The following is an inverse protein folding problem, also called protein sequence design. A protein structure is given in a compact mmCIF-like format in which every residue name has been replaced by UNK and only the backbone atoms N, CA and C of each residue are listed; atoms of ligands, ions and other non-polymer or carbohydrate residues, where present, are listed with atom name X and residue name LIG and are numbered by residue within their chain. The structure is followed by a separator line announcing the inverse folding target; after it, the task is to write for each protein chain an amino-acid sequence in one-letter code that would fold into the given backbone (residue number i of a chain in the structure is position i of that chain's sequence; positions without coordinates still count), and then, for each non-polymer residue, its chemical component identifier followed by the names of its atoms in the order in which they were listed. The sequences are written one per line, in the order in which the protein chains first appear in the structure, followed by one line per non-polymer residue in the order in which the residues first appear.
data_IF_236792517669
#
_entry.id   IF_236792517669
#
_cell.length_a   1.000
_cell.length_b   1.000
_cell.length_c   1.000
_cell.angle_alpha   90.00
_cell.angle_beta   90.00
_cell.angle_gamma   90.00
#
_symmetry.space_group_name_H-M   'P 1'
#
loop_
_entity.id
_entity.type
_entity.pdbx_description
1 polymer ?
#
# COMPACT_ATOMS: atom_id res chain seq x y z
N UNK A 1 -23.89 -17.73 -15.05
CA UNK A 1 -22.37 -17.61 -15.86
C UNK A 1 -21.66 -16.50 -15.27
N UNK A 2 -21.92 -16.05 -14.25
CA UNK A 2 -21.60 -15.02 -13.42
C UNK A 2 -20.91 -15.27 -12.22
N UNK A 3 -19.67 -15.75 -11.97
CA UNK A 3 -18.68 -16.39 -10.67
C UNK A 3 -17.72 -15.61 -11.17
N UNK A 4 -17.69 -14.89 -12.42
CA UNK A 4 -15.95 -14.75 -12.94
C UNK A 4 -16.09 -12.94 -13.22
N UNK A 5 -16.76 -12.20 -12.75
CA UNK A 5 -17.05 -10.89 -13.09
C UNK A 5 -16.51 -10.36 -11.82
N UNK A 6 -16.35 -10.58 -10.56
CA UNK A 6 -15.96 -10.26 -9.48
C UNK A 6 -14.43 -9.91 -9.67
N UNK A 7 -13.54 -10.94 -10.44
CA UNK A 7 -11.72 -10.80 -10.31
C UNK A 7 -11.45 -9.86 -11.09
N UNK A 8 -12.21 -9.32 -12.13
CA UNK A 8 -11.71 -8.35 -13.10
C UNK A 8 -11.99 -6.80 -12.62
N UNK A 9 -12.77 -6.32 -12.10
CA UNK A 9 -12.96 -4.93 -11.30
C UNK A 9 -11.74 -4.69 -10.48
N UNK A 10 -11.10 -5.55 -9.54
CA UNK A 10 -9.86 -5.09 -9.18
C UNK A 10 -8.48 -5.06 -9.61
N UNK A 11 -8.90 -6.02 -10.50
CA UNK A 11 -7.51 -6.41 -11.53
C UNK A 11 -7.96 -4.84 -12.60
N UNK A 12 -9.06 -4.23 -13.10
CA UNK A 12 -9.01 -3.16 -13.92
C UNK A 12 -8.93 -2.03 -13.00
N UNK A 13 -9.18 -2.39 -11.87
CA UNK A 13 -8.75 -1.08 -10.91
C UNK A 13 -7.56 -0.91 -10.68
N UNK A 14 -6.66 -1.98 -10.39
CA UNK A 14 -5.26 -1.50 -10.28
C UNK A 14 -4.78 -1.53 -11.65
N UNK A 15 -4.83 -2.18 -13.13
CA UNK A 15 -4.41 -1.47 -14.30
C UNK A 15 -4.79 -0.08 -14.33
N UNK A 16 -5.85 0.24 -13.84
CA UNK A 16 -6.55 1.91 -14.30
C UNK A 16 -5.01 2.77 -13.42
N UNK A 17 -5.00 2.47 -12.00
CA UNK A 17 -4.38 3.11 -10.99
C UNK A 17 -2.63 3.46 -11.50
N UNK A 18 -1.96 2.58 -12.29
CA UNK A 18 -0.93 2.83 -13.10
C UNK A 18 0.00 1.31 -12.52
N UNK A 19 0.16 0.26 -13.38
CA UNK A 19 0.25 -0.86 -12.95
C UNK A 19 1.76 -0.97 -12.09
N UNK A 20 2.61 0.20 -12.55
CA UNK A 20 4.11 0.15 -12.05
C UNK A 20 4.11 0.70 -10.31
N UNK A 21 3.54 1.80 -10.20
CA UNK A 21 3.50 2.09 -8.50
C UNK A 21 2.22 1.11 -8.07
N UNK A 22 1.13 0.34 -8.19
CA UNK A 22 0.36 -0.42 -8.00
C UNK A 22 1.45 -1.79 -7.29
N UNK A 23 2.08 -2.10 -8.14
CA UNK A 23 2.77 -3.20 -8.07
C UNK A 23 3.77 -3.38 -7.09
N UNK A 24 4.63 -2.04 -6.90
CA UNK A 24 5.34 -1.29 -5.98
C UNK A 24 5.10 -1.66 -4.48
N UNK A 25 3.45 -1.13 -4.64
CA UNK A 25 3.12 -0.90 -3.38
C UNK A 25 2.57 -2.29 -2.38
N UNK A 26 1.64 -3.48 -3.72
CA UNK A 26 1.65 -4.40 -3.61
C UNK A 26 3.39 -5.35 -2.51
N UNK A 27 4.25 -5.29 -3.48
CA UNK A 27 5.29 -5.89 -3.27
C UNK A 27 5.62 -5.47 -1.57
N UNK A 28 6.10 -4.12 -1.48
CA UNK A 28 5.81 -3.55 0.17
C UNK A 28 4.56 -4.27 1.10
N UNK A 29 3.44 -4.48 0.53
CA UNK A 29 2.25 -5.12 1.33
C UNK A 29 2.81 -6.57 1.87
N UNK A 30 3.19 -7.20 0.60
CA UNK A 30 3.90 -8.55 0.77
C UNK A 30 4.80 -8.65 1.65
N UNK A 31 5.61 -7.97 1.69
CA UNK A 31 7.02 -7.85 2.32
C UNK A 31 6.54 -7.60 4.23
N UNK A 32 5.93 -6.67 4.09
CA UNK A 32 5.22 -6.65 5.47
C UNK A 32 4.58 -7.71 5.58
N UNK A 33 3.77 -8.35 5.63
CA UNK A 33 2.63 -9.67 5.51
C UNK A 33 3.67 -10.75 6.11
N UNK A 34 4.76 -11.54 4.88
CA UNK A 34 6.38 -11.94 5.24
C UNK A 34 7.00 -11.70 6.58
N UNK A 35 7.56 -10.50 7.24
CA UNK A 35 7.60 -10.28 8.01
C UNK A 35 7.07 -9.79 9.35
N UNK A 36 5.82 -9.50 9.18
CA UNK A 36 4.41 -10.29 10.61
C UNK A 36 4.57 -11.40 10.73
N UNK A 37 4.55 -12.50 9.58
CA UNK A 37 4.49 -13.95 10.55
C UNK A 37 5.78 -14.80 10.53
N UNK A 38 6.87 -13.99 10.39
CA UNK A 38 8.57 -14.01 10.60
C UNK A 38 8.49 -13.82 12.06
N UNK A 39 7.73 -12.31 12.46
CA UNK A 39 8.05 -11.85 13.60
C UNK A 39 7.13 -12.72 14.46
N UNK A 40 5.84 -13.07 14.36
CA UNK A 40 4.71 -13.86 14.94
C UNK A 40 5.55 -14.86 15.66
N UNK A 41 5.97 -15.66 14.90
CA UNK A 41 6.60 -17.38 14.89
C UNK A 41 7.80 -17.09 16.10
N UNK A 42 8.44 -16.02 16.22
CA UNK A 42 9.84 -15.76 16.89
C UNK A 42 9.36 -14.82 18.20
N UNK A 43 8.03 -14.28 18.53
CA UNK A 43 7.89 -13.89 19.98
C UNK A 43 8.47 -14.83 20.72
N UNK A 44 8.08 -15.74 20.81
CA UNK A 44 8.49 -16.73 22.35
C UNK A 44 9.66 -17.26 22.21
N UNK A 45 10.36 -17.87 20.91
CA UNK A 45 11.49 -18.32 20.67
C UNK A 45 12.90 -17.26 21.02
N UNK A 46 12.58 -16.12 20.41
CA UNK A 46 13.63 -14.77 20.41
C UNK A 46 12.78 -13.70 20.31
N UNK A 47 12.67 -13.02 21.64
CA UNK A 47 12.48 -11.89 21.71
C UNK A 47 12.45 -10.90 21.19
N UNK A 48 14.17 -10.72 21.19
CA UNK A 48 15.01 -9.56 19.99
C UNK A 48 15.08 -9.55 19.16
N UNK A 49 14.27 -10.79 18.17
CA UNK A 49 14.75 -10.95 16.85
C UNK A 49 13.07 -10.56 16.25
N UNK A 50 11.98 -10.98 17.46
CA UNK A 50 10.85 -10.30 17.06
C UNK A 50 10.75 -9.25 17.00
N UNK A 51 11.35 -8.33 17.94
CA UNK A 51 11.21 -6.69 18.05
C UNK A 51 11.98 -5.80 16.90
N UNK A 52 13.11 -6.41 16.46
CA UNK A 52 13.91 -6.13 15.00
C UNK A 52 12.87 -5.92 14.53
N UNK A 53 12.02 -7.62 14.08
CA UNK A 53 11.03 -8.01 13.11
C UNK A 53 9.73 -6.43 12.82
N UNK A 54 9.67 -6.19 13.71
CA UNK A 54 8.99 -5.60 14.17
C UNK A 54 8.96 -3.95 13.89
N UNK A 55 10.07 -3.39 13.56
CA UNK A 55 10.59 -1.99 13.52
C UNK A 55 10.71 -2.52 12.10
N UNK A 56 11.54 -3.47 11.34
CA UNK A 56 11.33 -3.41 9.78
C UNK A 56 9.97 -3.26 8.98
N UNK A 57 8.94 -4.01 9.79
CA UNK A 57 7.73 -4.08 9.43
C UNK A 57 7.11 -2.51 9.48
N UNK A 58 7.62 -2.31 9.97
CA UNK A 58 6.82 -0.71 10.62
C UNK A 58 7.43 0.52 9.17
N UNK A 59 8.70 0.26 8.97
CA UNK A 59 9.59 1.09 8.17
C UNK A 59 9.00 0.72 6.30
N UNK A 60 8.90 -0.82 6.23
CA UNK A 60 8.29 -1.51 5.05
C UNK A 60 6.99 -0.83 4.85
N UNK A 61 5.87 -0.72 5.99
CA UNK A 61 4.62 -0.33 5.59
C UNK A 61 4.67 0.80 5.24
N UNK A 62 5.73 1.94 5.97
CA UNK A 62 5.85 3.36 5.66
C UNK A 62 5.94 3.66 4.31
N UNK A 63 6.98 2.70 3.70
CA UNK A 63 7.50 2.84 2.68
C UNK A 63 6.66 2.74 1.71
N UNK A 64 5.63 1.74 1.45
CA UNK A 64 4.38 1.59 1.15
C UNK A 64 3.63 2.75 0.84
N UNK A 65 3.52 2.92 2.24
CA UNK A 65 2.50 4.35 1.94
C UNK A 65 2.77 5.92 1.39
N UNK A 66 3.76 5.80 1.69
CA UNK A 66 4.83 6.67 0.58
C UNK A 66 4.66 6.66 -0.55
N UNK A 67 5.41 5.48 -0.79
CA UNK A 67 5.10 5.09 -2.61
C UNK A 67 3.90 5.64 -3.26
N UNK A 68 2.95 5.24 -2.52
CA UNK A 68 1.21 5.72 -2.67
C UNK A 68 1.24 7.19 -2.85
N UNK A 69 1.61 7.80 -2.07
CA UNK A 69 1.53 9.29 -2.21
C UNK A 69 2.26 9.68 -2.77
N UNK A 70 3.55 9.40 -3.41
CA UNK A 70 4.38 10.24 -4.60
C UNK A 70 3.85 9.85 -5.51
N UNK A 71 3.41 8.16 -6.10
CA UNK A 71 2.36 8.03 -7.34
C UNK A 71 1.15 8.88 -7.36
N UNK A 72 0.52 9.37 -6.57
CA UNK A 72 -0.49 10.37 -6.22
C UNK A 72 -0.08 11.39 -6.87
N UNK A 73 0.84 11.66 -6.09
CA UNK A 73 1.79 13.10 -6.88
C UNK A 73 1.99 13.60 -7.90
N UNK A 74 2.24 12.27 -8.88
CA UNK A 74 2.85 12.52 -9.97
C UNK A 74 1.85 12.09 -10.96
N UNK A 75 0.50 11.19 -10.64
CA UNK A 75 -0.42 11.28 -11.29
C UNK A 75 -1.62 12.60 -11.73
N UNK A 76 -1.86 12.99 -10.58
CA UNK A 76 -1.83 14.67 -10.55
C UNK A 76 -1.31 15.94 -11.68
N UNK A 77 0.30 15.70 -11.59
CA UNK A 77 0.93 16.31 -11.86
C UNK A 77 1.17 16.08 -13.66
N UNK A 78 0.40 14.74 -13.77
CA UNK A 78 0.89 14.05 -15.50
C UNK A 78 -1.20 14.56 -15.67
N UNK A 79 -1.57 15.26 -15.15
CA UNK A 79 -3.30 15.48 -14.81
C UNK A 79 -2.91 16.99 -15.40
N UNK A 80 -2.28 17.71 -15.01
CA UNK A 80 -2.41 19.22 -15.17
C UNK A 80 -1.32 19.36 -16.47
N UNK A 81 -0.44 18.91 -16.57
CA UNK A 81 0.66 18.95 -17.87
C UNK A 81 -0.23 18.28 -19.18
N UNK A 82 -1.34 17.59 -19.36
CA UNK A 82 -1.93 17.04 -20.28
C UNK A 82 -2.89 18.33 -20.12
N UNK A 83 -3.34 19.37 -19.38
CA UNK A 83 -3.98 20.25 -19.71
C UNK A 83 -3.42 21.45 -20.37
N UNK A 84 -2.56 21.27 -19.47
CA UNK A 84 -1.59 22.77 -19.99
C UNK A 84 -0.92 22.43 -21.18
N UNK A 85 -0.83 21.52 -22.07
CA UNK A 85 -0.77 21.34 -23.50
C UNK A 85 -1.38 21.42 -24.42
N UNK A 86 -3.17 21.13 -23.94
CA UNK A 86 -4.07 21.12 -25.07
C UNK A 86 -4.56 22.87 -25.00
N UNK A 87 -4.15 23.11 -23.85
CA UNK A 87 -4.97 24.61 -23.92
C UNK A 87 -6.60 25.20 -23.69
N UNK A 88 -7.08 23.79 -23.64
CA UNK A 88 -8.94 23.70 -23.17
C UNK A 88 -8.66 22.52 -22.14
N UNK A 89 -9.36 23.31 -21.07
CA UNK A 89 -9.54 22.92 -19.40
C UNK A 89 -10.97 22.14 -19.93
N UNK A 90 -10.83 20.77 -21.01
CA UNK A 90 -12.07 19.54 -20.87
C UNK A 90 -11.86 18.96 -19.43
N UNK A 91 -13.06 18.56 -18.84
CA UNK A 91 -13.51 18.06 -17.77
C UNK A 91 -13.17 16.40 -17.94
N UNK A 92 -13.05 15.92 -19.20
CA UNK A 92 -12.56 14.53 -19.05
C UNK A 92 -11.36 14.09 -18.97
N UNK A 93 -10.33 15.19 -19.38
CA UNK A 93 -9.14 14.74 -19.22
C UNK A 93 -8.36 14.82 -17.68
N UNK A 94 -9.08 15.83 -16.96
CA UNK A 94 -8.75 15.53 -15.67
C UNK A 94 -9.16 15.01 -14.58
N UNK A 95 -10.43 13.95 -15.46
CA UNK A 95 -11.10 13.15 -14.94
C UNK A 95 -10.05 11.55 -15.17
N UNK A 96 -9.72 11.68 -16.12
CA UNK A 96 -8.60 10.60 -16.09
C UNK A 96 -7.53 10.68 -15.28
N UNK A 97 -6.45 11.27 -15.28
CA UNK A 97 -5.45 11.77 -14.18
C UNK A 97 -5.79 11.68 -12.79
N UNK A 98 -6.95 12.48 -12.35
CA UNK A 98 -7.39 12.47 -10.72
C UNK A 98 -7.78 11.27 -10.29
N UNK A 99 -8.49 10.22 -11.29
CA UNK A 99 -8.82 8.61 -10.62
C UNK A 99 -7.58 7.83 -10.92
N UNK A 100 -6.06 8.12 -11.46
CA UNK A 100 -5.47 7.64 -11.47
C UNK A 100 -4.73 7.54 -9.77
N UNK A 101 -4.41 8.86 -9.82
CA UNK A 101 -4.00 9.37 -8.67
C UNK A 101 -4.44 9.18 -7.11
N UNK A 102 -5.63 8.99 -6.91
CA UNK A 102 -7.12 8.82 -6.11
C UNK A 102 -6.79 7.30 -5.96
N UNK A 103 -6.86 6.42 -7.10
CA UNK A 103 -6.75 4.95 -6.88
C UNK A 103 -5.58 4.70 -6.30
N UNK A 104 -4.26 5.20 -6.38
CA UNK A 104 -3.27 4.87 -6.02
C UNK A 104 -2.93 5.21 -4.58
N UNK A 105 -3.70 6.57 -3.92
CA UNK A 105 -3.44 6.80 -3.05
C UNK A 105 -3.96 5.92 -1.92
N UNK A 106 -5.28 5.90 -2.31
CA UNK A 106 -6.11 4.56 -1.75
C UNK A 106 -5.40 3.35 -1.47
N UNK A 107 -4.80 2.95 -2.62
CA UNK A 107 -4.36 1.47 -2.48
C UNK A 107 -3.06 1.34 -1.37
N UNK A 108 -2.29 2.49 -1.82
CA UNK A 108 -1.46 2.64 -0.30
C UNK A 108 -1.90 2.83 0.92
N UNK A 109 -2.93 3.41 1.47
CA UNK A 109 -3.61 3.64 2.49
C UNK A 109 -4.43 2.34 2.78
N UNK A 110 -4.85 1.84 2.21
CA UNK A 110 -5.20 0.21 2.15
C UNK A 110 -4.41 -0.59 2.94
N UNK A 111 -2.88 -0.57 1.84
CA UNK A 111 -2.26 -1.41 1.92
C UNK A 111 -1.31 -0.95 4.05
N UNK A 112 -1.60 0.36 4.05
CA UNK A 112 -1.19 0.62 5.21
C UNK A 112 -1.65 0.64 6.52
N UNK A 113 -2.88 0.45 6.23
CA UNK A 113 -3.97 0.10 7.37
C UNK A 113 -3.82 -1.13 7.90
N UNK A 114 -3.74 -1.86 6.48
CA UNK A 114 -3.63 -3.95 7.23
C UNK A 114 -2.53 -4.45 8.10
N UNK A 115 -1.37 -3.45 7.20
CA UNK A 115 -0.06 -3.48 8.20
C UNK A 115 0.11 -2.91 9.55
N UNK A 116 -1.15 -2.18 9.80
CA UNK A 116 -0.74 -1.43 11.20
C UNK A 116 -1.75 -2.50 12.29
N UNK A 117 -3.05 -3.16 11.66
CA UNK A 117 -3.47 -3.77 12.01
C UNK A 117 -2.58 -5.05 13.08
N UNK A 118 -1.85 -5.89 11.76
CA UNK A 118 -0.44 -6.57 12.06
C UNK A 118 0.22 -6.18 13.06
N UNK A 119 0.81 -5.03 13.11
CA UNK A 119 1.55 -4.38 13.67
C UNK A 119 1.15 -4.22 15.13
N UNK A 120 0.20 -3.82 15.29
CA UNK A 120 -0.43 -3.48 16.76
C UNK A 120 -0.90 -4.54 17.40
N UNK A 121 -0.95 -5.75 16.93
CA UNK A 121 -1.11 -7.16 17.29
C UNK A 121 0.34 -7.77 17.82
N UNK A 122 1.07 -8.00 17.26
CA UNK A 122 2.50 -8.26 16.87
C UNK A 122 3.23 -7.39 18.07
N UNK A 123 3.15 -6.34 18.33
CA UNK A 123 3.55 -5.15 19.65
C UNK A 123 2.64 -5.42 20.88
N UNK A 124 1.44 -5.62 21.00
CA UNK A 124 0.78 -6.14 21.85
C UNK A 124 1.38 -7.54 22.56
N UNK A 125 1.53 -8.73 21.45
CA UNK A 125 2.25 -10.01 21.98
C UNK A 125 3.35 -9.91 22.32
N UNK A 126 4.38 -8.93 22.15
CA UNK A 126 5.87 -8.86 22.12
C UNK A 126 5.85 -8.25 23.39
N UNK A 127 5.31 -7.29 24.08
CA UNK A 127 5.35 -7.01 25.17
C UNK A 127 4.67 -7.47 26.52
N UNK A 128 3.85 -8.15 26.54
CA UNK A 128 3.64 -9.23 26.70
C UNK A 128 4.89 -10.09 27.50
N UNK A 129 5.15 -10.95 26.39
CA UNK A 129 6.60 -11.97 26.73
C UNK A 129 7.79 -11.18 27.27
N UNK A 130 7.82 -9.53 27.26
CA UNK A 130 8.95 -9.13 27.77
C UNK A 130 8.78 -8.82 29.43
N UNK A 131 7.79 -8.62 29.51
CA UNK A 131 7.32 -8.46 31.05
C UNK A 131 7.49 -9.58 31.85
N UNK A 132 7.39 -10.86 31.74
CA UNK A 132 7.70 -11.84 31.95
C UNK A 132 9.40 -12.25 32.46
#
# INVERSE_FOLDING_TARGET
MNSLVITNQFADRFSEGGPFFMTLILLCLLLSIILLVIGFLNVRKNPRKSHKMLKLVVDASLLGLVIGFLASVIGLISAFDSVEAIGDPSPALFAGGLKVSLLTATFGLFSFIIARIGILFLRWRLNAEMSE
#
